data_IF_613410878511
#
_entry.id   IF_613410878511
#
_cell.length_a   1.000
_cell.length_b   1.000
_cell.length_c   1.000
_cell.angle_alpha   90.00
_cell.angle_beta   90.00
_cell.angle_gamma   90.00
#
_symmetry.space_group_name_H-M   'P 1'
#
loop_
_entity.id
_entity.type
_entity.pdbx_description
1 polymer ?
#
# COMPACT_ATOMS: atom_id res chain seq x y z
N UNK A 1 -13.77 5.68 50.00
CA UNK A 1 -13.93 6.04 48.66
C UNK A 1 -13.12 5.16 47.70
N UNK A 2 -12.72 3.73 47.63
CA UNK A 2 -12.14 3.22 46.89
C UNK A 2 -11.56 4.00 45.50
N UNK A 3 -10.66 4.58 45.16
CA UNK A 3 -10.07 4.79 43.98
C UNK A 3 -10.19 3.63 42.76
N UNK A 4 -10.85 3.90 41.63
CA UNK A 4 -10.79 2.50 40.54
C UNK A 4 -9.51 3.00 40.13
N UNK A 5 -8.77 1.98 40.25
CA UNK A 5 -7.53 1.22 39.30
C UNK A 5 -8.00 1.49 37.75
N UNK A 6 -7.56 2.27 37.07
CA UNK A 6 -7.84 1.86 35.85
C UNK A 6 -7.32 0.88 35.04
N UNK A 7 -8.35 0.04 34.00
CA UNK A 7 -8.28 -1.04 33.68
C UNK A 7 -6.61 -0.98 32.87
N UNK A 8 -5.79 -2.06 33.27
CA UNK A 8 -4.59 -2.42 32.76
C UNK A 8 -4.99 -3.10 31.48
N UNK A 9 -4.77 -1.80 30.10
CA UNK A 9 -4.72 -2.30 28.84
C UNK A 9 -3.53 -3.39 28.59
N UNK A 10 -4.22 -4.88 27.97
CA UNK A 10 -2.84 -5.39 27.37
C UNK A 10 -1.99 -5.11 26.70
N UNK A 11 -1.79 -4.11 25.35
CA UNK A 11 -1.24 -3.24 25.12
C UNK A 11 -1.14 -1.56 25.51
N UNK A 12 0.27 -1.03 25.57
CA UNK A 12 0.49 0.23 25.60
C UNK A 12 0.04 0.58 24.28
N UNK A 13 0.09 2.28 24.06
CA UNK A 13 -0.09 3.20 22.90
C UNK A 13 0.74 2.62 21.55
N UNK A 14 2.11 2.39 21.61
CA UNK A 14 3.35 1.69 20.34
C UNK A 14 2.60 0.31 20.16
N UNK A 15 2.70 -0.32 21.45
CA UNK A 15 2.26 -1.79 20.86
C UNK A 15 0.81 -2.34 20.09
N UNK A 16 0.35 -1.62 20.46
CA UNK A 16 -1.25 -1.39 19.71
C UNK A 16 -1.11 -0.78 18.29
N UNK A 17 -0.56 0.37 18.31
CA UNK A 17 -0.55 0.81 16.85
C UNK A 17 0.68 -0.17 16.12
N UNK A 18 1.65 -1.15 16.34
CA UNK A 18 2.21 -1.67 15.80
C UNK A 18 1.77 -3.09 15.04
N UNK A 19 0.77 -3.67 15.97
CA UNK A 19 -0.11 -4.80 15.80
C UNK A 19 -1.05 -4.16 14.66
N UNK A 20 -2.08 -3.12 14.79
CA UNK A 20 -2.48 -2.68 13.99
C UNK A 20 -2.21 -2.59 12.48
N UNK A 21 -1.07 -1.82 12.21
CA UNK A 21 -0.02 -1.62 10.79
C UNK A 21 -0.17 -3.19 10.58
N UNK A 22 0.31 -3.99 11.31
CA UNK A 22 0.79 -5.47 10.84
C UNK A 22 -0.57 -6.12 10.25
N UNK A 23 -1.80 -6.17 11.48
CA UNK A 23 -2.38 -6.45 10.40
C UNK A 23 -3.21 -5.92 9.38
N UNK A 24 -3.28 -4.67 9.38
CA UNK A 24 -3.69 -4.56 8.33
C UNK A 24 -2.82 -4.75 6.85
N UNK A 25 -1.83 -4.70 6.95
CA UNK A 25 -0.77 -4.65 6.02
C UNK A 25 -1.17 -6.59 5.67
N UNK A 26 -1.12 -7.23 6.62
CA UNK A 26 -1.70 -8.67 6.18
C UNK A 26 -2.81 -9.13 5.90
N UNK A 27 -3.97 -8.44 5.80
CA UNK A 27 -4.96 -8.31 5.42
C UNK A 27 -5.20 -7.25 3.68
N UNK A 28 -4.55 -6.65 3.23
CA UNK A 28 -3.88 -5.91 2.43
C UNK A 28 -3.10 -7.48 1.26
N UNK A 29 -2.18 -7.69 1.74
CA UNK A 29 -1.63 -9.15 1.11
C UNK A 29 -2.80 -10.21 0.94
N UNK A 30 -3.50 -10.67 1.95
CA UNK A 30 -4.69 -11.74 1.93
C UNK A 30 -5.34 -11.13 0.48
N UNK A 31 -5.86 -9.47 0.26
CA UNK A 31 -6.94 -9.26 -0.77
C UNK A 31 -5.54 -9.77 -2.37
N UNK A 32 -4.48 -8.95 -2.05
CA UNK A 32 -3.56 -9.00 -3.43
C UNK A 32 -3.51 -10.93 -3.94
N UNK A 33 -3.34 -11.69 -2.79
CA UNK A 33 -3.59 -13.01 -3.01
C UNK A 33 -4.81 -13.24 -4.05
N UNK A 34 -5.81 -12.86 -3.13
CA UNK A 34 -7.47 -13.26 -4.11
C UNK A 34 -7.58 -12.91 -5.26
N UNK A 35 -6.86 -11.48 -5.51
CA UNK A 35 -6.76 -10.67 -6.90
C UNK A 35 -6.28 -11.63 -7.52
N UNK A 36 -4.71 -12.22 -7.15
CA UNK A 36 -3.72 -12.99 -8.25
C UNK A 36 -4.38 -14.18 -8.42
N UNK A 37 -5.65 -14.49 -7.59
CA UNK A 37 -5.85 -16.21 -7.76
C UNK A 37 -7.64 -15.70 -8.67
N UNK A 38 -7.97 -15.02 -8.44
CA UNK A 38 -9.03 -14.57 -9.65
C UNK A 38 -8.61 -13.97 -10.66
N UNK A 39 -7.35 -13.49 -11.40
CA UNK A 39 -6.59 -12.83 -12.44
C UNK A 39 -7.53 -11.53 -12.51
N UNK A 40 -7.42 -11.01 -11.67
CA UNK A 40 -8.09 -9.61 -11.61
C UNK A 40 -6.84 -8.30 -10.87
N UNK A 41 -5.57 -8.81 -10.87
CA UNK A 41 -4.20 -8.35 -10.27
C UNK A 41 -4.04 -7.06 -11.84
N UNK A 42 -4.13 -5.95 -11.53
CA UNK A 42 -3.85 -5.04 -12.73
C UNK A 42 -2.34 -5.32 -13.41
N UNK A 43 -2.71 -5.75 -14.41
CA UNK A 43 -1.53 -6.08 -15.72
C UNK A 43 -1.31 -4.53 -15.98
N UNK A 44 0.30 -4.24 -16.20
CA UNK A 44 0.33 -3.17 -16.86
C UNK A 44 1.34 -3.44 -18.41
N UNK A 45 1.78 -2.92 -18.84
CA UNK A 45 2.67 -2.84 -20.18
C UNK A 45 4.15 -3.33 -19.83
N UNK A 46 4.23 -3.20 -18.65
CA UNK A 46 5.91 -3.57 -18.39
C UNK A 46 5.98 -4.56 -17.25
N UNK A 47 4.52 -5.25 -16.70
CA UNK A 47 4.51 -6.30 -15.56
C UNK A 47 3.34 -7.14 -16.48
N UNK A 48 3.33 -8.34 -16.52
CA UNK A 48 2.79 -9.46 -16.11
C UNK A 48 2.64 -10.12 -15.41
N UNK A 49 1.72 -10.64 -14.83
CA UNK A 49 1.30 -11.84 -14.11
C UNK A 49 1.45 -12.83 -14.81
N UNK A 50 2.07 -14.16 -14.61
CA UNK A 50 2.21 -15.30 -15.30
C UNK A 50 1.25 -16.39 -14.49
N UNK A 51 0.32 -16.49 -15.20
CA UNK A 51 -0.39 -17.42 -14.15
C UNK A 51 0.16 -19.27 -14.00
N UNK A 52 1.23 -18.67 -13.08
CA UNK A 52 1.87 -20.07 -12.74
C UNK A 52 1.20 -20.70 -11.53
N UNK A 53 0.44 -20.18 -10.85
CA UNK A 53 0.01 -20.62 -9.46
C UNK A 53 -0.70 -22.16 -9.34
N UNK A 54 -0.04 -22.94 -8.25
CA UNK A 54 -0.41 -24.47 -8.75
C UNK A 54 -2.05 -24.31 -8.91
N UNK A 55 -2.37 -25.40 -9.23
CA UNK A 55 -3.86 -25.52 -8.78
C UNK A 55 -4.48 -26.03 -7.58
N UNK A 56 -3.85 -26.89 -6.88
CA UNK A 56 -3.81 -26.72 -5.39
C UNK A 56 -4.03 -25.51 -4.82
N UNK A 57 -3.18 -24.76 -5.20
CA UNK A 57 -3.09 -23.52 -4.72
C UNK A 57 -4.09 -22.86 -4.65
N UNK A 58 -4.67 -22.18 -5.64
CA UNK A 58 -6.13 -21.60 -5.88
C UNK A 58 -7.27 -21.97 -5.72
N UNK A 59 -7.19 -23.78 -5.82
CA UNK A 59 -8.15 -24.63 -4.94
C UNK A 59 -8.25 -24.08 -3.70
N UNK A 60 -7.41 -24.43 -2.77
CA UNK A 60 -7.26 -24.16 -1.17
C UNK A 60 -7.44 -22.59 -0.64
N UNK A 61 -6.72 -22.48 -1.52
CA UNK A 61 -6.12 -21.04 -0.57
C UNK A 61 -7.26 -19.77 -0.51
N UNK A 62 -8.58 -19.89 -1.22
CA UNK A 62 -9.27 -19.20 -0.74
C UNK A 62 -10.10 -19.24 0.59
N UNK A 63 -10.51 -21.05 1.38
CA UNK A 63 -10.57 -21.11 2.45
C UNK A 63 -9.80 -20.86 3.26
N UNK A 64 -8.12 -21.34 3.27
CA UNK A 64 -7.36 -20.57 4.08
C UNK A 64 -7.16 -19.04 4.43
N UNK A 65 -7.64 -18.49 3.15
CA UNK A 65 -7.43 -17.07 3.45
C UNK A 65 -8.64 -16.24 4.45
N UNK A 66 -10.09 -17.26 3.97
CA UNK A 66 -11.24 -16.82 5.08
C UNK A 66 -10.92 -17.16 6.62
N UNK A 67 -10.53 -18.11 6.70
CA UNK A 67 -9.86 -18.52 8.18
C UNK A 67 -9.05 -17.80 8.56
N UNK A 68 -7.75 -17.06 8.10
CA UNK A 68 -7.05 -16.05 8.24
C UNK A 68 -7.73 -14.64 8.74
N UNK A 69 -8.93 -14.73 7.79
CA UNK A 69 -9.57 -13.02 8.24
C UNK A 69 -10.50 -13.39 9.41
N UNK A 70 -10.93 -14.52 9.83
CA UNK A 70 -11.73 -14.11 10.66
C UNK A 70 -10.52 -14.95 11.60
N UNK A 71 -9.88 -15.11 11.74
CA UNK A 71 -8.70 -14.74 13.12
C UNK A 71 -8.21 -13.49 13.10
N UNK A 72 -7.86 -12.81 12.18
CA UNK A 72 -7.58 -11.14 12.58
C UNK A 72 -9.08 -10.49 12.62
N UNK A 73 -10.00 -10.48 12.51
CA UNK A 73 -11.08 -9.94 13.41
C UNK A 73 -10.98 -10.55 14.41
N UNK A 74 -11.22 -11.42 14.45
CA UNK A 74 -11.30 -11.87 16.20
C UNK A 74 -9.91 -11.36 17.34
N UNK A 75 -8.83 -11.38 16.92
CA UNK A 75 -7.47 -10.47 17.33
C UNK A 75 -7.88 -9.18 17.67
N UNK A 76 -8.49 -8.56 16.51
CA UNK A 76 -8.72 -7.30 16.47
C UNK A 76 -9.65 -6.69 17.76
N UNK A 77 -10.60 -7.44 17.44
CA UNK A 77 -11.73 -7.50 18.86
C UNK A 77 -11.04 -7.92 20.05
N UNK A 78 -10.70 -8.80 20.49
CA UNK A 78 -10.44 -9.38 21.62
C UNK A 78 -8.76 -8.23 22.16
N UNK A 79 -8.28 -7.47 21.22
CA UNK A 79 -7.07 -6.33 21.77
C UNK A 79 -7.94 -4.83 21.65
N UNK A 80 -8.97 -5.09 21.35
CA UNK A 80 -9.55 -3.39 21.06
C UNK A 80 -9.17 -3.12 20.48
N UNK A 81 -8.69 -3.14 19.51
CA UNK A 81 -7.91 -2.32 18.11
C UNK A 81 -9.37 -2.03 17.54
N UNK A 82 -9.03 -0.77 16.84
CA UNK A 82 -10.04 0.26 16.20
C UNK A 82 -9.64 -0.22 14.92
N UNK A 83 -10.73 -0.18 14.36
CA UNK A 83 -10.84 -0.45 12.57
C UNK A 83 -10.15 0.79 11.75
N UNK A 84 -9.18 0.97 11.68
CA UNK A 84 -8.34 2.17 11.26
C UNK A 84 -9.30 2.57 10.00
N UNK A 85 -9.68 3.67 10.09
CA UNK A 85 -10.76 4.31 8.41
C UNK A 85 -9.63 5.43 7.63
N UNK A 86 -8.27 4.65 7.35
CA UNK A 86 -7.66 5.64 7.04
C UNK A 86 -8.12 5.94 5.89
N UNK A 87 -8.44 7.72 5.47
CA UNK A 87 -9.00 8.34 4.43
C UNK A 87 -8.64 7.90 3.04
N UNK A 88 -9.28 7.59 2.23
CA UNK A 88 -8.91 6.68 0.75
C UNK A 88 -7.83 7.76 0.33
N UNK A 89 -8.68 9.08 0.24
CA UNK A 89 -7.62 10.12 -0.37
C UNK A 89 -6.19 10.34 -0.06
N UNK A 90 -6.11 10.24 1.58
CA UNK A 90 -4.58 10.02 2.40
C UNK A 90 -3.65 9.21 1.42
N UNK A 91 -4.53 7.84 1.12
CA UNK A 91 -3.92 6.61 0.72
C UNK A 91 -3.39 6.78 -0.61
N UNK A 92 -4.35 7.06 -1.12
CA UNK A 92 -3.94 7.73 -2.88
C UNK A 92 -2.68 8.84 -2.91
N UNK A 93 -2.88 9.63 -1.97
CA UNK A 93 -2.22 10.42 -2.31
C UNK A 93 -0.68 10.18 -1.76
N UNK A 94 -0.66 9.76 -0.60
CA UNK A 94 0.70 8.67 -0.44
C UNK A 94 1.34 7.59 -1.55
N UNK A 95 0.46 6.94 -1.98
CA UNK A 95 0.94 5.92 -3.24
C UNK A 95 1.29 7.17 -4.51
N UNK A 96 0.39 8.02 -5.09
CA UNK A 96 1.40 8.32 -5.61
C UNK A 96 2.53 9.77 -5.75
N UNK A 97 2.38 10.01 -4.15
CA UNK A 97 3.54 10.68 -3.77
C UNK A 97 5.19 9.53 -4.16
N UNK A 98 4.75 8.34 -3.61
CA UNK A 98 6.23 7.13 -3.31
C UNK A 98 6.45 7.51 -5.07
N UNK A 99 5.21 7.11 -6.06
CA UNK A 99 6.11 7.07 -7.00
C UNK A 99 6.36 8.29 -8.18
N UNK A 100 6.35 9.31 -7.48
CA UNK A 100 6.94 10.65 -8.16
C UNK A 100 8.42 10.36 -7.95
N UNK A 101 8.64 9.70 -6.07
CA UNK A 101 10.33 10.08 -5.88
C UNK A 101 10.57 8.72 -6.54
N UNK A 102 10.16 7.52 -6.87
CA UNK A 102 10.66 6.27 -7.92
C UNK A 102 10.53 7.07 -9.65
N UNK A 103 10.25 7.82 -9.99
CA UNK A 103 10.27 8.83 -11.38
C UNK A 103 11.55 9.14 -11.38
N UNK A 104 11.68 10.01 -10.13
CA UNK A 104 13.06 11.39 -10.03
C UNK A 104 13.98 10.47 -10.04
N UNK A 105 13.93 9.36 -9.37
CA UNK A 105 15.05 8.49 -9.31
C UNK A 105 15.58 7.44 -11.02
N UNK A 106 14.72 7.90 -11.80
CA UNK A 106 14.44 7.33 -13.41
C UNK A 106 15.17 8.25 -14.32
N UNK A 107 15.33 9.30 -13.68
CA UNK A 107 15.83 10.80 -14.44
C UNK A 107 17.80 10.17 -15.06
N UNK A 108 17.99 10.27 -16.48
CA UNK A 108 19.18 9.89 -17.17
C UNK A 108 20.20 10.48 -15.95
N UNK A 109 20.51 11.53 -15.23
CA UNK A 109 21.34 11.85 -14.28
C UNK A 109 21.23 11.15 -12.90
N UNK A 110 20.17 10.96 -12.35
CA UNK A 110 19.91 10.12 -11.26
C UNK A 110 20.71 8.42 -11.96
N UNK A 111 20.27 8.06 -12.90
CA UNK A 111 20.99 6.51 -13.51
C UNK A 111 22.32 6.24 -13.72
N UNK A 112 23.00 7.91 -13.58
CA UNK A 112 24.19 7.50 -13.65
C UNK A 112 25.26 6.95 -12.10
N UNK A 113 24.73 6.89 -11.08
CA UNK A 113 24.80 6.04 -9.81
C UNK A 113 24.86 4.19 -9.86
N UNK A 114 24.00 4.27 -10.58
CA UNK A 114 23.94 2.54 -11.43
C UNK A 114 24.82 2.06 -12.79
N UNK A 115 26.14 3.06 -13.07
CA UNK A 115 26.87 2.77 -13.85
C UNK A 115 26.82 3.82 -15.71
N UNK A 116 27.60 3.93 -16.26
CA UNK A 116 27.73 5.00 -17.67
C UNK A 116 26.35 4.85 -18.06
N UNK A 117 25.36 6.10 -18.45
CA UNK A 117 24.38 6.21 -19.26
C UNK A 117 24.73 6.82 -20.71
N UNK A 118 24.19 5.63 -21.58
CA UNK A 118 24.37 6.20 -22.96
C UNK A 118 23.66 7.61 -22.88
N UNK A 119 24.29 8.76 -23.27
CA UNK A 119 24.41 9.80 -24.16
C UNK A 119 23.06 10.26 -24.86
N UNK A 120 23.04 9.09 -25.85
CA UNK A 120 21.15 9.01 -26.51
C UNK A 120 19.88 8.60 -25.17
N UNK A 121 20.26 8.51 -24.43
CA UNK A 121 19.18 8.18 -23.65
C UNK A 121 18.42 9.55 -23.05
N UNK A 122 18.96 9.87 -22.58
CA UNK A 122 18.60 11.72 -22.22
C UNK A 122 17.75 12.21 -23.34
N UNK A 123 17.53 12.42 -24.42
CA UNK A 123 16.32 12.95 -24.74
C UNK A 123 15.25 12.48 -25.06
N UNK A 124 15.54 10.97 -24.35
CA UNK A 124 14.35 9.84 -24.95
C UNK A 124 13.21 9.28 -24.08
N UNK A 125 14.01 9.56 -22.59
CA UNK A 125 13.67 9.10 -21.78
C UNK A 125 13.47 10.42 -20.55
N UNK A 126 14.30 11.59 -20.44
CA UNK A 126 13.59 12.55 -19.37
C UNK A 126 12.25 13.22 -19.77
N UNK A 127 12.47 13.64 -21.13
CA UNK A 127 11.09 14.20 -21.22
C UNK A 127 9.59 13.15 -21.12
N UNK A 128 9.80 11.70 -20.92
CA UNK A 128 8.57 11.03 -21.03
C UNK A 128 8.76 10.63 -19.59
N UNK A 129 9.85 10.54 -18.54
CA UNK A 129 9.66 10.51 -17.05
C UNK A 129 8.98 12.19 -16.90
N UNK A 130 9.00 13.14 -17.38
CA UNK A 130 8.22 14.62 -16.61
C UNK A 130 6.94 13.99 -17.64
N UNK A 131 6.96 13.71 -18.47
CA UNK A 131 5.18 13.86 -18.97
C UNK A 131 4.73 12.37 -17.66
N UNK A 132 5.05 11.35 -16.95
CA UNK A 132 4.54 10.88 -16.21
C UNK A 132 4.39 11.69 -14.82
N UNK A 133 5.51 12.39 -14.40
CA UNK A 133 5.51 13.38 -13.07
C UNK A 133 4.16 14.27 -13.32
N UNK A 134 3.90 14.99 -14.54
CA UNK A 134 3.00 16.46 -14.83
C UNK A 134 1.81 15.38 -14.60
N UNK A 135 1.56 14.05 -15.55
CA UNK A 135 -0.04 13.33 -15.13
C UNK A 135 -0.34 12.46 -13.65
N UNK A 136 1.34 12.03 -12.63
CA UNK A 136 0.79 12.26 -11.14
C UNK A 136 0.70 13.26 -10.99
N UNK A 137 1.15 14.51 -10.99
CA UNK A 137 0.83 15.61 -10.28
C UNK A 137 -0.47 16.20 -10.54
N UNK A 138 -1.38 15.97 -11.75
CA UNK A 138 -2.55 16.02 -12.01
C UNK A 138 -3.84 15.40 -11.58
N UNK A 139 -2.83 14.22 -11.13
CA UNK A 139 -4.06 13.24 -10.27
C UNK A 139 -4.10 13.75 -8.93
N UNK A 140 -2.78 14.20 -8.42
CA UNK A 140 -3.15 14.71 -6.62
C UNK A 140 -3.79 15.96 -6.71
N UNK A 141 -3.63 16.97 -7.80
CA UNK A 141 -4.72 17.74 -7.60
C UNK A 141 -6.04 17.57 -8.23
N UNK A 142 -6.38 16.47 -8.58
CA UNK A 142 -8.12 15.51 -8.08
C UNK A 142 -8.26 15.47 -6.81
N UNK A 143 -7.40 15.17 -5.44
CA UNK A 143 -7.62 15.03 -4.17
C UNK A 143 -8.25 16.10 -3.46
N UNK A 144 -9.10 16.14 -2.91
CA UNK A 144 -9.54 17.38 -2.19
C UNK A 144 -8.60 17.96 -1.40
N UNK A 145 -7.46 18.79 -1.62
CA UNK A 145 -7.10 19.60 -0.53
C UNK A 145 -8.11 19.84 1.06
N UNK A 146 -6.79 19.39 2.03
CA UNK A 146 -7.49 19.43 3.30
C UNK A 146 -7.99 21.20 3.43
N UNK A 147 -9.23 21.45 3.53
CA UNK A 147 -9.54 22.52 4.22
C UNK A 147 -8.87 22.70 5.68
N UNK A 148 -7.78 23.42 5.69
CA UNK A 148 -7.41 23.27 7.53
C UNK A 148 -8.34 23.48 8.40
N UNK A 149 -8.83 22.57 9.30
CA UNK A 149 -9.71 23.18 10.62
C UNK A 149 -10.88 23.81 10.77
N UNK A 150 -11.66 23.47 10.39
CA UNK A 150 -12.87 23.75 10.92
C UNK A 150 -13.01 23.18 12.52
N UNK A 151 -12.38 22.78 13.73
CA UNK A 151 -12.23 22.38 14.65
C UNK A 151 -12.46 23.38 15.87
#
# INVERSE_FOLDING_TARGET
MPEREPPRTLLNVAQRSHVEVALAALERRLADIEAMIAGTSPSGRLTRVAPDLPRVFTARAPDVIAGLRAEIAHLATSLGLEVARPRASRAVQAALMAQLVHLDDCVSQRLQRFGPVDPALTPRLDPAIERLQTGIDALLGLLPGEEPGAG
#
